data_IF_080785633780
#
_entry.id   IF_080785633780
#
_cell.length_a   1.000
_cell.length_b   1.000
_cell.length_c   1.000
_cell.angle_alpha   90.00
_cell.angle_beta   90.00
_cell.angle_gamma   90.00
#
_symmetry.space_group_name_H-M   'P 1'
#
loop_
_entity.id
_entity.type
_entity.pdbx_description
1 polymer ?
#
# COMPACT_ATOMS: atom_id res chain seq x y z
N UNK A 1 7.89 -7.73 9.96
CA UNK A 1 6.91 -7.95 8.77
C UNK A 1 6.66 -9.45 8.50
N UNK A 2 5.23 -9.61 8.59
CA UNK A 2 4.57 -10.93 9.07
C UNK A 2 4.00 -11.45 7.35
N UNK A 3 2.93 -10.80 6.84
CA UNK A 3 2.71 -10.92 5.70
C UNK A 3 3.79 -9.90 4.61
N UNK A 4 3.94 -10.70 3.26
CA UNK A 4 3.95 -9.85 1.89
C UNK A 4 2.87 -9.99 1.04
N UNK A 5 2.57 -9.00 0.49
CA UNK A 5 1.10 -9.08 -0.84
C UNK A 5 2.08 -8.55 -1.89
N UNK A 6 1.33 -9.26 -2.58
CA UNK A 6 1.66 -8.90 -4.21
C UNK A 6 0.00 -8.37 -4.66
N UNK A 7 0.39 -7.42 -5.42
CA UNK A 7 -0.88 -6.95 -5.79
C UNK A 7 -0.08 -5.94 -7.54
N UNK A 8 -1.57 -5.72 -8.15
CA UNK A 8 -1.68 -5.55 -9.91
C UNK A 8 -1.84 -3.97 -9.92
N UNK A 9 -0.92 -3.11 -10.19
CA UNK A 9 -1.25 -1.53 -10.39
C UNK A 9 -1.74 -1.56 -12.07
N UNK A 10 -2.99 -1.67 -12.84
CA UNK A 10 -3.41 -1.45 -14.18
C UNK A 10 -4.61 -0.98 -14.25
N UNK A 11 -5.11 -0.80 -15.88
CA UNK A 11 -5.68 0.57 -15.79
C UNK A 11 -5.42 1.89 -15.15
N UNK A 12 -6.75 1.96 -14.85
CA UNK A 12 -7.13 3.57 -13.96
C UNK A 12 -6.06 3.39 -13.06
N UNK A 13 -5.77 2.39 -12.44
CA UNK A 13 -5.12 2.42 -11.09
C UNK A 13 -3.53 3.30 -11.39
N UNK A 14 -2.95 2.92 -12.71
CA UNK A 14 -1.85 3.49 -12.67
C UNK A 14 -1.44 5.13 -13.09
N UNK A 15 -2.52 5.53 -12.26
CA UNK A 15 -2.27 7.07 -11.80
C UNK A 15 -2.43 7.77 -11.30
N UNK A 16 -2.85 6.35 -10.32
CA UNK A 16 -2.78 6.69 -8.68
C UNK A 16 -1.42 7.02 -8.19
N UNK A 17 -1.43 8.53 -7.44
CA UNK A 17 0.75 8.67 -6.82
C UNK A 17 0.77 7.21 -5.65
N UNK A 18 1.91 7.96 -5.41
CA UNK A 18 2.38 7.15 -4.25
C UNK A 18 1.83 7.29 -2.73
N UNK A 19 1.59 8.39 -2.72
CA UNK A 19 1.01 8.77 -1.30
C UNK A 19 -1.00 8.61 -1.64
N UNK A 20 -1.34 8.10 -3.05
CA UNK A 20 -2.66 7.94 -3.10
C UNK A 20 -2.97 6.17 -3.11
N UNK A 21 -1.85 5.33 -3.37
CA UNK A 21 -1.79 4.08 -3.14
C UNK A 21 -1.75 3.59 -1.16
N UNK A 22 -0.57 4.42 -1.16
CA UNK A 22 -0.35 4.69 0.79
C UNK A 22 -2.13 4.43 1.76
N UNK A 23 -3.04 5.47 0.77
CA UNK A 23 -4.39 5.77 1.45
C UNK A 23 -5.21 4.77 1.16
N UNK A 24 -4.87 4.22 0.20
CA UNK A 24 -5.70 3.02 -0.48
C UNK A 24 -5.68 1.52 -0.01
N UNK A 25 -4.46 1.26 0.09
CA UNK A 25 -4.07 0.34 1.06
C UNK A 25 -4.70 0.40 2.56
N UNK A 26 -4.32 1.39 2.99
CA UNK A 26 -4.65 1.95 4.87
C UNK A 26 -6.30 1.46 4.41
N UNK A 27 -7.15 2.37 4.06
CA UNK A 27 -8.35 2.54 3.50
C UNK A 27 -9.01 0.83 3.53
N UNK A 28 -8.38 0.18 2.61
CA UNK A 28 -8.30 -1.46 2.46
C UNK A 28 -8.56 -2.36 3.63
N UNK A 29 -7.09 -2.38 4.18
CA UNK A 29 -7.22 -3.28 5.18
C UNK A 29 -7.85 -2.51 6.45
N UNK A 30 -8.49 -1.44 6.64
CA UNK A 30 -9.24 -1.09 7.58
C UNK A 30 -10.68 -1.25 7.23
N UNK A 31 -11.15 -1.54 6.13
CA UNK A 31 -12.04 -2.04 5.70
C UNK A 31 -12.55 -3.55 6.03
N UNK A 32 -11.40 -4.27 5.86
CA UNK A 32 -10.83 -5.57 5.76
C UNK A 32 -11.34 -6.28 7.27
N UNK A 33 -11.02 -4.73 8.27
CA UNK A 33 -10.52 -5.03 9.61
C UNK A 33 -9.70 -6.23 10.01
N UNK A 34 -8.45 -5.66 8.96
CA UNK A 34 -7.05 -6.10 9.53
C UNK A 34 -6.43 -6.33 11.01
N UNK A 35 -5.55 -6.91 11.71
CA UNK A 35 -4.81 -6.50 12.77
C UNK A 35 -3.45 -5.63 11.72
N UNK A 36 -3.62 -4.40 12.00
CA UNK A 36 -2.13 -3.78 11.57
C UNK A 36 -1.51 -3.24 12.71
N UNK A 37 -0.14 -3.27 12.22
CA UNK A 37 0.40 -2.68 13.08
C UNK A 37 0.65 -1.58 13.30
N UNK A 38 1.02 -0.74 13.80
CA UNK A 38 0.97 0.97 14.07
C UNK A 38 2.11 1.36 14.15
N UNK A 39 2.89 2.35 14.21
CA UNK A 39 3.80 3.25 14.32
C UNK A 39 3.30 3.77 15.99
N UNK A 40 4.63 4.02 16.99
CA UNK A 40 4.51 4.62 18.42
C UNK A 40 4.73 5.76 18.70
N UNK A 41 4.42 6.88 17.34
CA UNK A 41 4.56 8.19 17.47
C UNK A 41 3.56 9.20 17.90
N UNK A 42 3.68 10.60 18.38
CA UNK A 42 2.67 11.47 18.52
C UNK A 42 1.18 10.92 17.39
N UNK A 43 1.58 10.71 15.65
CA UNK A 43 0.59 10.17 15.10
C UNK A 43 0.90 8.71 14.67
N UNK A 44 0.38 8.05 15.06
CA UNK A 44 0.05 6.73 14.98
C UNK A 44 -0.36 6.49 13.43
N UNK A 45 0.82 6.03 12.25
CA UNK A 45 0.56 5.16 11.33
C UNK A 45 0.57 3.71 11.07
N UNK A 46 -0.23 3.00 10.10
CA UNK A 46 0.19 1.53 9.72
C UNK A 46 1.65 1.29 9.18
N UNK A 47 2.01 0.32 10.18
CA UNK A 47 3.52 0.55 9.07
C UNK A 47 3.72 -0.69 8.02
N UNK A 48 3.39 -0.04 6.88
CA UNK A 48 3.57 -0.50 5.20
C UNK A 48 4.52 -0.37 5.04
N UNK A 49 5.39 -1.11 4.16
CA UNK A 49 6.39 -0.82 3.14
C UNK A 49 5.92 -1.45 2.19
N UNK A 50 6.84 -0.76 1.44
CA UNK A 50 6.03 -0.79 0.17
C UNK A 50 7.46 -0.86 -1.14
N UNK A 51 7.48 -1.87 -2.02
CA UNK A 51 8.77 -1.68 -3.28
C UNK A 51 8.36 -0.69 -3.50
N UNK A 52 9.51 -0.53 -5.05
CA UNK A 52 9.98 0.73 -5.41
C UNK A 52 8.98 1.03 -6.20
N UNK A 53 8.42 2.42 -5.90
CA UNK A 53 7.31 3.21 -6.32
C UNK A 53 7.43 3.14 -8.26
N UNK A 54 6.02 2.75 -9.13
CA UNK A 54 6.39 3.46 -10.21
C UNK A 54 5.84 4.35 -10.79
N UNK A 55 6.68 5.33 -11.35
CA UNK A 55 5.86 6.30 -12.19
C UNK A 55 4.97 6.29 -12.27
N UNK A 56 3.93 7.47 -11.97
CA UNK A 56 2.86 7.70 -12.35
C UNK A 56 2.57 7.99 -13.89
N UNK A 57 1.58 6.98 -14.48
CA UNK A 57 1.24 6.34 -15.57
C UNK A 57 2.16 5.18 -16.00
N UNK A 58 2.32 4.30 -15.29
CA UNK A 58 3.16 3.10 -15.45
C UNK A 58 2.34 1.82 -14.84
N UNK A 59 1.74 1.14 -15.50
CA UNK A 59 1.40 -0.20 -14.99
C UNK A 59 2.11 -1.03 -14.00
N UNK A 60 2.13 -1.97 -12.94
CA UNK A 60 2.94 -2.91 -12.90
C UNK A 60 1.86 -4.10 -12.67
N UNK A 61 2.37 -5.73 -12.95
CA UNK A 61 1.78 -6.20 -12.50
C UNK A 61 1.85 -7.46 -11.29
N UNK A 62 2.93 -7.01 -10.48
CA UNK A 62 3.72 -8.20 -9.56
C UNK A 62 4.43 -6.91 -8.85
N UNK A 63 3.83 -5.79 -7.93
CA UNK A 63 4.27 -5.04 -7.01
C UNK A 63 3.93 -5.98 -5.73
N UNK A 64 4.78 -5.22 -4.77
CA UNK A 64 4.62 -6.07 -3.20
C UNK A 64 4.79 -4.68 -2.54
N UNK A 65 3.85 -5.12 -1.31
CA UNK A 65 4.23 -4.15 0.22
C UNK A 65 3.88 -5.26 1.20
N UNK A 66 4.61 -5.08 2.50
CA UNK A 66 4.64 -6.03 3.47
C UNK A 66 3.99 -5.40 4.39
N UNK A 67 3.69 -6.16 5.11
CA UNK A 67 2.54 -5.30 6.53
C UNK A 67 3.20 -6.34 8.06
#
# INVERSE_FOLDING_TARGET
>A
MLIRLEYSRCGTARFLSHLEMLRLFERSFRRASLPLAFSRGFNPHPKISFGPPLPVGVSGRREYLDV
#
